data_IF_990683975997
#
_entry.id   IF_990683975997
#
_cell.length_a   1.000
_cell.length_b   1.000
_cell.length_c   1.000
_cell.angle_alpha   90.00
_cell.angle_beta   90.00
_cell.angle_gamma   90.00
#
_symmetry.space_group_name_H-M   'P 1'
#
loop_
_entity.id
_entity.type
_entity.pdbx_description
1 polymer ?
#
# COMPACT_ATOMS: atom_id res chain seq x y z
N UNK A 1 -25.71 -8.40 -1.61
CA UNK A 1 -24.68 -7.36 -0.91
C UNK A 1 -23.89 -8.90 -0.05
N UNK A 2 -22.70 -8.79 -0.07
CA UNK A 2 -21.93 -10.23 0.36
C UNK A 2 -22.64 -10.26 1.89
N UNK A 3 -22.81 -10.91 2.14
CA UNK A 3 -22.90 -11.34 4.14
C UNK A 3 -22.12 -10.25 4.89
N UNK A 4 -20.53 -10.78 4.29
CA UNK A 4 -19.72 -10.11 5.04
C UNK A 4 -18.66 -9.66 4.20
N UNK A 5 -18.50 -8.07 4.63
CA UNK A 5 -17.77 -7.56 3.67
C UNK A 5 -16.21 -7.50 4.93
N UNK A 6 -15.10 -7.68 4.11
CA UNK A 6 -13.95 -7.82 5.46
C UNK A 6 -13.28 -6.73 5.17
N UNK A 7 -13.30 -5.71 6.53
CA UNK A 7 -12.60 -4.31 6.72
C UNK A 7 -11.54 -3.79 6.02
N UNK A 8 -10.79 -4.56 5.02
CA UNK A 8 -9.94 -4.16 4.03
C UNK A 8 -10.21 -3.31 2.49
N UNK A 9 -11.55 -4.09 2.17
CA UNK A 9 -12.79 -3.37 1.13
C UNK A 9 -13.34 -2.50 1.55
N UNK A 10 -13.47 -1.89 3.09
CA UNK A 10 -13.88 -0.73 3.30
C UNK A 10 -13.30 0.33 2.94
N UNK A 11 -13.51 1.45 2.39
CA UNK A 11 -12.98 2.95 2.04
C UNK A 11 -12.13 2.61 0.22
N UNK A 12 -11.89 0.97 -0.16
CA UNK A 12 -11.19 0.58 -1.31
C UNK A 12 -11.85 0.74 -2.27
N UNK A 13 -13.34 0.04 -1.90
CA UNK A 13 -14.40 -0.50 -2.98
C UNK A 13 -15.24 -0.65 -2.48
N UNK A 14 -15.68 -0.29 -1.44
CA UNK A 14 -17.36 0.28 -1.03
C UNK A 14 -16.95 1.17 -0.12
N UNK A 15 -18.06 2.59 -0.62
CA UNK A 15 -18.00 4.04 -0.70
C UNK A 15 -18.87 4.16 -0.01
N UNK A 16 -19.52 4.73 1.91
CA UNK A 16 -20.67 4.91 1.99
C UNK A 16 -21.39 6.17 2.26
N UNK A 17 -22.19 6.97 1.15
CA UNK A 17 -22.20 8.27 0.87
C UNK A 17 -22.62 8.76 2.00
N UNK A 18 -23.36 8.36 3.18
CA UNK A 18 -23.49 8.78 4.16
C UNK A 18 -22.53 9.43 4.92
N UNK A 19 -21.59 8.22 4.91
CA UNK A 19 -20.10 8.58 5.81
C UNK A 19 -19.42 9.80 4.94
N UNK A 20 -19.40 9.97 3.51
CA UNK A 20 -18.58 11.10 2.84
C UNK A 20 -19.59 12.69 2.95
N UNK A 21 -20.68 12.36 2.89
CA UNK A 21 -21.64 13.45 3.20
C UNK A 21 -21.48 14.37 4.43
N UNK A 22 -21.16 13.16 5.57
CA UNK A 22 -21.25 13.37 6.86
C UNK A 22 -19.49 13.96 6.84
N UNK A 23 -18.78 13.54 6.49
CA UNK A 23 -17.21 14.23 6.46
C UNK A 23 -16.97 15.77 5.90
N UNK A 24 -18.11 15.48 4.99
CA UNK A 24 -17.75 17.00 3.66
C UNK A 24 -18.71 17.77 4.70
N UNK A 25 -19.92 17.75 5.20
CA UNK A 25 -20.07 18.58 6.11
C UNK A 25 -20.08 19.24 7.30
N UNK A 26 -19.46 18.23 7.97
CA UNK A 26 -18.58 18.40 8.81
C UNK A 26 -17.34 19.32 8.75
N UNK A 27 -16.55 19.57 7.45
CA UNK A 27 -15.44 20.31 7.44
C UNK A 27 -15.62 21.46 6.83
N UNK A 28 -16.94 21.41 6.00
CA UNK A 28 -17.52 22.75 5.63
C UNK A 28 -18.24 23.65 7.11
N UNK A 29 -18.38 22.87 8.41
CA UNK A 29 -19.71 23.60 9.03
C UNK A 29 -18.07 23.93 10.42
N UNK A 30 -17.53 23.29 10.71
CA UNK A 30 -16.52 23.09 11.78
C UNK A 30 -14.87 23.36 11.31
N UNK A 31 -14.64 23.77 10.03
CA UNK A 31 -13.15 24.03 9.46
C UNK A 31 -12.86 25.11 9.62
N UNK A 32 -11.56 25.78 9.94
CA UNK A 32 -11.70 27.03 9.77
C UNK A 32 -11.89 27.87 8.42
N UNK A 33 -12.57 29.26 8.67
CA UNK A 33 -12.71 29.45 7.42
C UNK A 33 -11.80 30.08 6.79
N UNK A 34 -11.97 30.95 5.37
CA UNK A 34 -11.67 31.80 4.71
C UNK A 34 -11.77 33.34 5.36
N UNK A 35 -10.97 34.54 5.36
CA UNK A 35 -10.77 35.42 5.84
C UNK A 35 -12.28 36.55 5.88
N UNK A 36 -12.95 35.58 4.65
CA UNK A 36 -14.46 36.48 4.12
C UNK A 36 -15.46 35.69 5.29
N UNK A 37 -15.30 34.63 5.91
CA UNK A 37 -16.17 33.87 6.71
C UNK A 37 -17.28 32.90 6.06
N UNK A 38 -17.39 32.74 4.25
CA UNK A 38 -18.15 32.53 4.01
C UNK A 38 -17.87 30.82 3.02
N UNK A 39 -17.05 30.37 3.27
CA UNK A 39 -16.67 29.20 3.33
C UNK A 39 -15.35 28.36 4.08
N UNK A 40 -15.02 27.32 4.26
CA UNK A 40 -13.44 27.22 4.47
C UNK A 40 -12.36 27.37 3.65
N UNK A 41 -11.33 27.53 4.36
CA UNK A 41 -10.07 27.94 4.52
C UNK A 41 -8.98 26.71 3.40
N UNK A 42 -8.36 26.83 2.87
CA UNK A 42 -7.37 26.27 1.94
C UNK A 42 -7.57 24.66 2.64
N UNK A 43 -7.54 23.34 1.40
CA UNK A 43 -7.55 22.14 2.67
C UNK A 43 -7.61 21.39 1.56
N UNK A 44 -6.74 20.47 2.61
CA UNK A 44 -6.17 19.00 1.75
C UNK A 44 -7.11 17.66 2.28
N UNK A 45 -7.73 17.32 1.22
CA UNK A 45 -8.50 15.82 1.95
C UNK A 45 -7.85 14.80 1.11
N UNK A 46 -7.03 13.87 2.14
CA UNK A 46 -5.93 12.94 1.98
C UNK A 46 -7.36 11.35 1.70
N UNK A 47 -7.25 10.73 0.60
CA UNK A 47 -8.28 10.03 0.46
C UNK A 47 -7.61 8.07 -0.03
N UNK A 48 -8.09 7.58 0.48
CA UNK A 48 -7.27 5.87 0.49
C UNK A 48 -7.05 5.15 -1.15
N UNK A 49 -7.22 5.97 -2.53
CA UNK A 49 -7.38 5.67 -3.75
C UNK A 49 -8.08 6.69 -4.52
N UNK A 50 -7.48 6.63 -6.04
CA UNK A 50 -7.97 7.52 -6.74
C UNK A 50 -9.52 7.68 -6.95
N UNK A 51 -10.25 6.25 -6.84
CA UNK A 51 -11.83 6.53 -6.95
C UNK A 51 -12.20 6.22 -5.46
N UNK A 52 -11.92 6.69 -4.39
CA UNK A 52 -12.22 7.37 -3.32
C UNK A 52 -12.03 8.65 -3.34
N UNK A 53 -10.78 9.30 -3.94
CA UNK A 53 -10.84 10.85 -3.86
C UNK A 53 -11.70 11.18 -5.11
N UNK A 54 -11.89 10.68 -6.58
CA UNK A 54 -13.09 11.11 -7.34
C UNK A 54 -14.66 11.40 -6.71
N UNK A 55 -15.04 9.89 -5.85
CA UNK A 55 -16.05 9.55 -5.02
C UNK A 55 -16.50 10.67 -4.29
N UNK A 56 -15.35 11.59 -3.53
CA UNK A 56 -15.39 12.63 -2.55
C UNK A 56 -15.73 13.81 -3.27
N UNK A 57 -14.84 14.48 -5.02
CA UNK A 57 -15.23 15.11 -5.36
C UNK A 57 -16.45 15.09 -5.93
N UNK A 58 -17.28 14.35 -6.64
CA UNK A 58 -18.41 13.98 -6.97
C UNK A 58 -19.58 14.28 -6.09
N UNK A 59 -19.47 13.27 -4.84
CA UNK A 59 -20.29 14.26 -3.81
C UNK A 59 -20.05 15.59 -2.94
N UNK A 60 -19.11 16.17 -3.16
CA UNK A 60 -19.25 17.41 -3.24
C UNK A 60 -20.16 18.28 -4.07
N UNK A 61 -19.48 17.65 -4.77
CA UNK A 61 -20.31 18.57 -6.11
C UNK A 61 -21.80 18.71 -5.78
N UNK A 62 -22.24 17.52 -5.91
CA UNK A 62 -23.45 17.31 -5.59
C UNK A 62 -24.17 17.89 -4.17
N UNK A 63 -23.48 17.81 -3.25
CA UNK A 63 -24.06 18.81 -1.91
C UNK A 63 -24.08 20.11 -2.11
N UNK A 64 -22.99 20.59 -3.00
CA UNK A 64 -22.67 22.07 -3.19
C UNK A 64 -22.81 22.24 -4.44
N UNK A 65 -24.23 22.91 -5.15
CA UNK A 65 -23.78 22.77 -6.54
C UNK A 65 -23.67 24.83 -7.14
N UNK A 66 -23.89 25.20 -5.33
CA UNK A 66 -23.19 26.50 -6.13
C UNK A 66 -22.30 27.06 -5.99
N UNK A 67 -20.62 26.02 -6.08
CA UNK A 67 -19.77 26.35 -6.75
C UNK A 67 -19.29 25.67 -7.76
N UNK A 68 -20.45 25.24 -8.57
CA UNK A 68 -20.49 24.90 -10.06
C UNK A 68 -18.88 24.20 -10.25
N UNK A 69 -18.90 23.21 -9.29
CA UNK A 69 -17.37 22.13 -9.80
C UNK A 69 -16.46 22.94 -9.52
N UNK A 70 -16.20 24.14 -9.16
CA UNK A 70 -14.73 24.75 -8.99
C UNK A 70 -13.88 24.97 -7.74
N UNK A 71 -15.06 24.25 -6.57
CA UNK A 71 -14.31 24.68 -5.18
C UNK A 71 -13.45 23.25 -4.84
N UNK A 72 -14.33 22.16 -5.39
CA UNK A 72 -13.82 21.22 -5.27
C UNK A 72 -13.13 20.33 -5.83
N UNK A 73 -11.35 20.05 -5.91
CA UNK A 73 -10.67 19.26 -7.16
C UNK A 73 -10.03 18.16 -6.79
N UNK A 74 -10.09 17.49 -7.78
CA UNK A 74 -9.14 16.50 -7.92
C UNK A 74 -7.74 16.39 -8.04
N UNK A 75 -6.57 16.20 -7.54
CA UNK A 75 -5.41 16.15 -8.02
C UNK A 75 -4.43 14.94 -7.03
N UNK A 76 -4.31 13.97 -8.19
CA UNK A 76 -3.67 12.63 -8.46
C UNK A 76 -2.86 12.77 -9.56
N UNK A 77 -2.07 11.83 -9.68
CA UNK A 77 -1.23 11.58 -10.70
C UNK A 77 -1.77 10.90 -11.78
N UNK A 78 -2.10 10.85 -12.49
CA UNK A 78 -2.57 10.08 -13.56
C UNK A 78 -3.85 10.89 -14.03
N UNK A 79 -4.11 12.16 -13.44
CA UNK A 79 -4.88 13.13 -13.86
C UNK A 79 -4.95 13.90 -15.22
N UNK A 80 -5.17 14.18 -16.14
CA UNK A 80 -4.94 15.59 -17.03
C UNK A 80 -4.66 17.02 -16.51
N UNK A 81 -5.85 17.01 -15.53
CA UNK A 81 -5.69 18.17 -15.25
C UNK A 81 -5.57 18.69 -13.48
N UNK A 82 -4.63 17.71 -13.00
CA UNK A 82 -3.76 17.35 -11.31
C UNK A 82 -3.22 18.65 -11.78
N UNK A 83 -2.24 19.17 -12.56
CA UNK A 83 -1.30 19.62 -12.38
C UNK A 83 -1.47 21.03 -12.77
N UNK A 84 -2.64 21.66 -13.29
CA UNK A 84 -3.25 22.64 -13.72
C UNK A 84 -4.26 23.13 -12.27
N UNK A 85 -5.07 22.23 -11.51
CA UNK A 85 -5.30 22.48 -10.35
C UNK A 85 -4.56 22.37 -9.42
N UNK A 86 -3.47 21.87 -9.01
CA UNK A 86 -2.42 21.98 -8.25
C UNK A 86 -2.09 23.61 -8.62
N UNK A 87 -1.57 23.98 -9.46
CA UNK A 87 -0.93 25.44 -9.87
C UNK A 87 -2.42 26.38 -9.19
N UNK A 88 -3.51 26.00 -9.68
CA UNK A 88 -4.79 27.05 -9.62
C UNK A 88 -4.89 26.90 -7.48
N UNK A 89 -4.73 25.94 -6.69
CA UNK A 89 -4.57 25.38 -5.74
C UNK A 89 -3.78 26.43 -4.59
N UNK A 90 -2.64 26.63 -5.11
CA UNK A 90 -1.06 27.76 -5.12
C UNK A 90 -1.52 28.98 -4.88
N UNK A 91 -2.80 29.36 -5.21
CA UNK A 91 -3.36 30.98 -5.51
C UNK A 91 -4.27 31.11 -3.54
N UNK A 92 -3.58 31.88 -3.20
CA UNK A 92 -4.14 32.00 -1.73
C UNK A 92 -5.56 32.55 -1.70
N UNK A 93 -6.60 33.44 -2.96
CA UNK A 93 -7.82 33.67 -2.82
C UNK A 93 -8.46 33.36 -3.56
N UNK A 94 -8.19 32.22 -4.74
CA UNK A 94 -8.86 31.38 -5.97
C UNK A 94 -9.03 29.87 -5.59
N UNK A 95 -10.08 29.77 -6.64
CA UNK A 95 -10.56 28.33 -6.96
C UNK A 95 -9.20 27.48 -7.18
N UNK A 96 -8.65 25.63 -6.59
CA UNK A 96 -10.21 25.44 -5.64
C UNK A 96 -9.58 25.82 -4.23
N UNK A 97 -10.37 25.80 -3.62
CA UNK A 97 -10.23 25.61 -1.77
C UNK A 97 -10.33 24.27 -1.22
N UNK A 98 -10.22 23.75 -1.91
CA UNK A 98 -10.58 22.11 -1.84
C UNK A 98 -9.57 21.42 -2.50
N UNK A 99 -8.93 20.48 -2.03
CA UNK A 99 -8.31 19.57 -2.82
C UNK A 99 -8.02 18.10 -2.08
N UNK A 100 -8.69 17.19 -3.30
CA UNK A 100 -8.64 15.57 -2.94
C UNK A 100 -7.40 15.02 -3.42
N UNK A 101 -7.21 14.45 -2.52
CA UNK A 101 -5.56 13.83 -3.15
C UNK A 101 -5.27 12.39 -2.56
N UNK A 102 -4.35 11.38 -3.40
CA UNK A 102 -4.27 10.00 -2.26
C UNK A 102 -3.11 10.43 -2.21
N UNK A 103 -2.01 10.96 -3.14
CA UNK A 103 -0.29 10.79 -2.37
C UNK A 103 0.41 11.35 -3.26
N UNK A 104 0.16 12.35 -4.02
CA UNK A 104 0.32 13.42 -4.73
C UNK A 104 1.09 15.07 -3.84
N UNK A 105 0.42 15.25 -2.91
CA UNK A 105 0.46 16.31 -1.75
C UNK A 105 1.22 15.91 -0.54
N UNK A 106 1.30 14.40 -0.78
CA UNK A 106 2.10 14.20 0.37
C UNK A 106 3.38 15.10 0.54
N UNK A 107 4.51 14.66 -0.28
CA UNK A 107 5.33 15.55 -0.60
C UNK A 107 5.35 16.40 -1.56
N UNK A 108 6.61 17.64 -1.39
CA UNK A 108 7.04 18.85 -2.29
C UNK A 108 5.86 19.89 -2.80
N UNK A 109 4.46 20.29 -2.09
CA UNK A 109 4.00 21.19 -2.25
C UNK A 109 4.05 22.25 -0.98
N UNK A 110 4.39 23.53 -1.49
CA UNK A 110 4.76 24.45 -0.19
C UNK A 110 3.04 25.80 -0.52
N UNK A 111 2.70 25.11 0.46
CA UNK A 111 0.79 25.87 0.41
C UNK A 111 0.45 26.50 1.72
N UNK A 112 1.33 27.59 2.18
CA UNK A 112 1.59 28.52 3.62
C UNK A 112 -0.03 28.48 4.07
N UNK A 113 -0.84 28.67 3.36
CA UNK A 113 -2.55 29.61 3.60
C UNK A 113 -3.60 27.58 3.45
N UNK A 114 -3.00 26.34 3.64
CA UNK A 114 -3.55 25.45 4.02
C UNK A 114 -3.98 25.70 5.82
N UNK A 115 -4.98 25.33 5.79
CA UNK A 115 -5.75 25.62 7.64
C UNK A 115 -6.32 24.88 7.61
N UNK A 116 -6.58 23.44 7.16
CA UNK A 116 -7.49 22.04 7.25
C UNK A 116 -7.20 21.12 6.51
N UNK A 117 -6.74 19.88 7.48
CA UNK A 117 -6.66 18.76 6.92
C UNK A 117 -7.46 17.75 7.07
N UNK A 118 -7.95 16.98 6.20
CA UNK A 118 -8.89 15.59 6.39
C UNK A 118 -8.45 14.25 5.91
N UNK A 119 -8.14 13.84 6.77
CA UNK A 119 -7.48 12.27 6.70
C UNK A 119 -9.06 11.15 6.68
N UNK A 120 -9.25 10.79 5.36
CA UNK A 120 -9.88 10.13 5.06
C UNK A 120 -9.25 8.50 4.46
N UNK A 121 -7.84 8.20 4.58
CA UNK A 121 -7.36 7.26 4.55
C UNK A 121 -6.68 6.94 5.68
N UNK A 122 -6.55 5.28 5.77
CA UNK A 122 -5.74 4.79 7.15
C UNK A 122 -4.16 5.12 6.78
N UNK A 123 -3.36 5.54 7.46
CA UNK A 123 -1.81 5.88 7.31
C UNK A 123 -1.41 4.93 8.52
N UNK A 124 0.14 4.38 8.10
CA UNK A 124 0.65 3.27 8.81
C UNK A 124 1.85 3.63 8.99
N UNK A 125 2.70 4.31 7.93
CA UNK A 125 4.05 5.28 8.26
C UNK A 125 3.66 6.01 9.22
N UNK A 126 4.95 6.35 10.00
CA UNK A 126 5.04 7.57 10.85
C UNK A 126 5.31 8.76 9.87
N UNK A 127 6.32 8.67 9.39
CA UNK A 127 6.62 9.50 8.33
C UNK A 127 6.24 10.07 7.20
N UNK A 128 5.06 9.47 6.80
CA UNK A 128 4.22 9.84 6.10
C UNK A 128 3.21 11.03 6.91
N UNK A 129 2.93 10.47 7.65
CA UNK A 129 1.58 11.25 8.52
C UNK A 129 2.43 12.33 9.05
N UNK A 130 3.45 12.56 9.84
CA UNK A 130 4.43 13.75 10.39
C UNK A 130 4.65 14.58 8.85
N UNK A 131 4.77 14.23 7.16
CA UNK A 131 5.01 14.71 6.00
C UNK A 131 3.49 15.51 5.79
N UNK A 132 2.24 14.58 5.82
CA UNK A 132 1.10 15.11 5.65
C UNK A 132 0.79 15.90 6.91
N UNK A 133 0.73 16.15 8.11
CA UNK A 133 0.29 16.99 9.15
C UNK A 133 1.47 18.01 8.81
N UNK A 134 2.39 18.30 8.31
CA UNK A 134 3.53 19.04 8.03
C UNK A 134 2.99 20.96 6.98
N UNK A 135 1.63 19.69 6.46
CA UNK A 135 1.22 20.55 5.05
C UNK A 135 0.46 21.75 5.67
N UNK A 136 0.11 21.62 7.06
CA UNK A 136 -0.62 22.23 7.54
C UNK A 136 0.09 23.55 8.31
N UNK A 137 1.10 23.19 9.07
CA UNK A 137 2.11 23.68 9.75
C UNK A 137 2.78 24.82 9.91
N UNK A 138 2.80 25.46 8.65
CA UNK A 138 3.59 26.49 7.56
C UNK A 138 2.87 27.78 8.05
N UNK A 139 3.76 28.47 8.89
CA UNK A 139 2.99 30.19 8.54
C UNK A 139 3.17 30.67 7.49
N UNK A 140 1.59 31.98 8.06
CA UNK A 140 1.08 32.85 6.81
C UNK A 140 0.79 33.67 7.60
N UNK A 141 1.33 35.04 7.24
CA UNK A 141 1.47 36.34 7.35
C UNK A 141 -0.12 36.66 6.90
N UNK A 142 -0.56 37.22 7.45
CA UNK A 142 -1.87 38.06 6.99
C UNK A 142 -2.90 37.48 6.33
N UNK A 143 -3.14 36.16 7.08
CA UNK A 143 -4.00 35.09 6.08
C UNK A 143 -5.40 35.83 6.37
N UNK A 144 -5.48 35.98 7.15
CA UNK A 144 -7.29 36.09 7.58
C UNK A 144 -7.48 38.19 7.86
N UNK A 145 -6.77 39.17 7.56
CA UNK A 145 -6.70 40.09 7.06
C UNK A 145 -5.21 40.64 7.54
N UNK A 146 -5.02 42.30 7.68
CA UNK A 146 -4.15 42.80 8.42
C UNK A 146 -3.45 42.51 9.53
N UNK A 147 -2.07 41.76 9.99
CA UNK A 147 -2.62 41.77 11.16
C UNK A 147 -2.62 40.41 11.83
N UNK A 148 -3.50 39.89 10.80
CA UNK A 148 -3.96 38.62 11.75
C UNK A 148 -3.80 37.43 10.99
N UNK A 149 -2.29 36.75 11.49
CA UNK A 149 -1.94 35.88 10.72
C UNK A 149 -2.46 34.45 11.18
N UNK A 150 -1.78 33.44 10.15
CA UNK A 150 -2.26 32.13 10.53
C UNK A 150 -1.62 31.42 11.84
N UNK A 151 -2.43 31.01 13.05
CA UNK A 151 -1.82 30.44 14.09
C UNK A 151 -2.39 29.32 14.31
N UNK A 152 -2.82 28.61 13.62
CA UNK A 152 -3.17 27.55 13.88
C UNK A 152 -3.93 26.55 12.64
N UNK A 153 -4.06 25.23 12.80
CA UNK A 153 -4.83 24.49 11.18
C UNK A 153 -5.44 23.44 12.42
N UNK A 154 -6.45 23.23 11.80
CA UNK A 154 -7.34 21.95 12.22
C UNK A 154 -7.15 20.01 11.34
N UNK A 155 -7.44 18.97 12.15
CA UNK A 155 -7.14 17.95 11.78
C UNK A 155 -8.44 17.70 11.93
N UNK A 156 -8.89 16.78 10.82
CA UNK A 156 -10.17 16.16 10.91
C UNK A 156 -9.25 14.48 10.60
N UNK A 157 -9.83 13.57 11.54
CA UNK A 157 -9.14 12.43 11.71
C UNK A 157 -10.57 11.56 11.83
N UNK A 158 -11.16 11.18 10.87
CA UNK A 158 -11.99 10.07 10.61
C UNK A 158 -11.73 8.68 10.37
N UNK A 159 -9.89 8.63 10.22
CA UNK A 159 -9.09 7.07 9.97
C UNK A 159 -8.79 6.90 11.79
N UNK A 160 -9.16 7.56 12.71
CA UNK A 160 -8.05 7.06 14.39
C UNK A 160 -6.86 7.28 13.74
N UNK A 161 -5.93 7.94 12.93
CA UNK A 161 -4.27 7.48 12.93
C UNK A 161 -4.09 8.32 14.06
N UNK A 162 -4.39 9.11 14.50
CA UNK A 162 -3.91 9.99 15.87
C UNK A 162 -3.70 8.32 16.79
N UNK A 163 -5.11 8.08 16.94
CA UNK A 163 -4.90 6.80 18.05
C UNK A 163 -4.25 5.52 18.01
N UNK A 164 -3.96 5.30 16.36
CA UNK A 164 -3.30 4.28 15.68
C UNK A 164 -1.23 4.95 16.21
N UNK A 165 -1.16 5.98 15.92
CA UNK A 165 0.20 6.47 16.21
C UNK A 165 0.39 6.84 18.12
N UNK A 166 -0.50 7.11 18.15
CA UNK A 166 -0.59 6.57 20.47
C UNK A 166 -0.06 4.80 21.21
N UNK A 167 -1.17 4.27 20.53
CA UNK A 167 -0.68 2.77 20.60
C UNK A 167 0.69 1.91 19.85
N UNK A 168 1.01 2.90 18.46
CA UNK A 168 2.24 2.56 17.51
C UNK A 168 3.24 3.52 17.73
N UNK A 169 3.93 3.95 18.17
CA UNK A 169 4.91 5.52 18.02
C UNK A 169 5.87 5.22 17.00
N UNK A 170 6.27 4.02 16.63
CA UNK A 170 7.05 3.72 15.62
C UNK A 170 5.85 3.99 14.20
N UNK A 171 5.09 3.70 14.07
CA UNK A 171 4.06 3.36 12.98
C UNK A 171 4.08 1.69 13.33
N UNK A 172 3.54 0.78 12.09
CA UNK A 172 3.69 -0.11 11.31
C UNK A 172 3.95 0.57 10.32
N UNK A 173 5.71 0.08 9.71
CA UNK A 173 5.86 -0.18 8.23
C UNK A 173 4.64 -0.76 7.33
N UNK A 174 4.19 0.32 7.15
CA UNK A 174 3.52 -0.72 5.84
C UNK A 174 4.13 -1.08 5.06
N UNK A 175 4.28 -2.61 5.09
CA UNK A 175 5.15 -3.32 4.26
C UNK A 175 5.30 -2.50 3.04
N UNK A 176 6.33 -2.18 2.40
CA UNK A 176 6.41 -1.25 1.29
C UNK A 176 5.56 -1.95 0.39
N UNK A 177 4.86 -1.82 -0.55
CA UNK A 177 4.28 -2.88 -1.50
C UNK A 177 5.33 -3.71 -2.21
N UNK A 178 5.63 -4.35 -1.67
CA UNK A 178 7.04 -4.96 -2.08
C UNK A 178 7.06 -5.81 -3.55
N UNK A 179 7.40 -5.36 -4.53
CA UNK A 179 7.50 -5.46 -6.07
C UNK A 179 6.83 -7.26 -6.22
N UNK A 180 5.90 -7.59 -6.81
CA UNK A 180 6.08 -9.28 -7.01
C UNK A 180 7.06 -9.73 -7.16
N UNK A 181 7.83 -8.89 -7.66
CA UNK A 181 9.03 -9.83 -8.09
C UNK A 181 10.09 -10.23 -7.01
N UNK A 182 10.39 -8.72 -5.89
CA UNK A 182 11.43 -8.73 -5.05
C UNK A 182 10.45 -9.12 -3.86
N UNK A 183 9.41 -9.47 -3.57
CA UNK A 183 8.53 -10.65 -2.78
C UNK A 183 8.50 -12.04 -2.97
N UNK A 184 9.06 -12.21 -4.38
CA UNK A 184 9.61 -13.44 -4.82
C UNK A 184 10.36 -13.90 -4.24
N UNK A 185 11.64 -13.28 -4.40
CA UNK A 185 12.65 -13.11 -4.56
C UNK A 185 13.19 -13.51 -2.76
N UNK A 186 12.62 -12.37 -1.81
CA UNK A 186 12.41 -12.79 -0.54
C UNK A 186 12.12 -13.89 -0.44
N UNK A 187 10.96 -14.75 -0.77
CA UNK A 187 10.12 -16.44 -0.61
C UNK A 187 11.27 -16.84 -0.68
N UNK A 188 12.24 -16.86 -1.76
CA UNK A 188 13.35 -17.85 -2.65
C UNK A 188 14.30 -17.76 -1.35
N UNK A 189 14.82 -16.87 -1.01
CA UNK A 189 16.09 -17.02 0.16
C UNK A 189 15.68 -17.13 1.18
N UNK A 190 13.92 -16.94 1.85
CA UNK A 190 13.70 -17.75 2.85
C UNK A 190 13.30 -19.20 2.90
N UNK A 191 13.01 -19.82 1.47
CA UNK A 191 12.98 -20.88 1.17
C UNK A 191 14.31 -21.81 1.47
N UNK A 192 15.34 -21.33 0.61
CA UNK A 192 16.91 -21.57 0.90
C UNK A 192 16.91 -22.42 2.48
N UNK A 193 16.43 -21.30 3.05
CA UNK A 193 17.38 -21.17 4.61
C UNK A 193 16.47 -22.36 5.29
N UNK A 194 15.51 -21.92 5.07
CA UNK A 194 14.41 -23.12 5.78
C UNK A 194 14.31 -24.69 5.44
N UNK A 195 15.04 -24.79 3.57
CA UNK A 195 15.35 -26.29 3.56
C UNK A 195 16.68 -26.72 4.10
N UNK A 196 17.34 -25.87 4.59
CA UNK A 196 18.86 -26.80 5.26
C UNK A 196 18.39 -26.96 6.76
N UNK A 197 17.16 -27.06 7.12
CA UNK A 197 16.88 -27.76 8.38
C UNK A 197 16.77 -29.59 7.99
N UNK A 198 17.38 -30.01 9.55
CA UNK A 198 17.44 -31.21 9.12
C UNK A 198 16.34 -32.18 8.84
N UNK A 199 14.96 -31.62 8.52
CA UNK A 199 13.93 -32.01 8.40
C UNK A 199 13.74 -32.32 6.93
N UNK A 200 14.48 -31.66 6.13
CA UNK A 200 14.39 -31.28 4.92
C UNK A 200 15.31 -31.91 4.00
N UNK A 201 16.11 -33.00 4.49
CA UNK A 201 17.55 -33.50 4.12
C UNK A 201 17.39 -34.56 2.60
N UNK A 202 16.08 -34.94 2.61
CA UNK A 202 15.55 -36.08 1.71
C UNK A 202 16.27 -34.97 0.11
N UNK A 203 16.62 -36.00 -0.93
CA UNK A 203 17.20 -35.61 -1.82
C UNK A 203 16.19 -34.61 -2.87
N UNK A 204 14.53 -34.79 -2.72
CA UNK A 204 13.57 -34.18 -3.12
C UNK A 204 13.27 -32.53 -3.03
N UNK A 205 13.91 -32.29 -1.45
CA UNK A 205 13.66 -31.31 -0.72
C UNK A 205 14.79 -30.24 -1.21
N UNK A 206 16.40 -30.89 -0.87
CA UNK A 206 17.50 -30.66 -1.88
C UNK A 206 17.64 -30.35 -3.55
N UNK A 207 16.34 -30.85 -4.02
CA UNK A 207 16.62 -30.63 -5.31
C UNK A 207 15.97 -29.27 -5.51
N UNK A 208 14.99 -28.82 -5.00
CA UNK A 208 14.16 -28.00 -4.64
C UNK A 208 14.97 -26.33 -4.35
N UNK A 209 15.79 -26.84 -3.19
CA UNK A 209 16.75 -26.00 -2.82
C UNK A 209 17.94 -25.62 -3.74
N UNK A 210 18.18 -26.54 -4.02
CA UNK A 210 19.23 -25.92 -5.60
C UNK A 210 18.81 -25.55 -6.48
N UNK A 211 17.46 -25.32 -6.88
CA UNK A 211 17.02 -24.83 -8.24
C UNK A 211 16.59 -23.50 -7.28
N UNK A 212 15.76 -23.13 -6.20
CA UNK A 212 15.98 -21.72 -5.94
C UNK A 212 17.23 -21.20 -5.81
N UNK A 213 18.28 -21.45 -5.70
CA UNK A 213 19.76 -21.28 -5.20
C UNK A 213 20.62 -20.44 -6.69
N UNK A 214 20.04 -21.57 -7.71
CA UNK A 214 20.52 -21.27 -8.73
C UNK A 214 19.59 -19.80 -9.48
N UNK A 215 17.92 -19.98 -9.35
CA UNK A 215 17.33 -18.56 -9.35
C UNK A 215 18.06 -17.40 -8.88
N UNK A 216 18.03 -17.64 -7.09
CA UNK A 216 18.70 -16.61 -6.57
C UNK A 216 20.03 -15.74 -6.93
N UNK A 217 20.66 -16.66 -7.25
CA UNK A 217 22.38 -16.34 -7.68
C UNK A 217 21.89 -15.62 -9.71
N UNK A 218 20.93 -16.12 -10.42
CA UNK A 218 20.72 -15.73 -11.96
C UNK A 218 19.98 -14.53 -11.62
N UNK A 219 18.88 -13.94 -10.60
CA UNK A 219 18.17 -12.65 -9.91
C UNK A 219 19.63 -11.81 -9.78
N UNK A 220 20.96 -11.95 -8.42
CA UNK A 220 21.54 -11.29 -8.70
C UNK A 220 22.56 -10.90 -9.38
N UNK A 221 23.24 -11.86 -10.71
CA UNK A 221 24.17 -11.75 -11.78
C UNK A 221 23.36 -11.17 -12.75
N UNK A 222 21.75 -10.71 -12.80
CA UNK A 222 21.07 -9.93 -13.89
C UNK A 222 21.34 -8.57 -13.60
N UNK A 223 21.72 -8.26 -11.70
CA UNK A 223 21.53 -6.64 -11.59
C UNK A 223 22.73 -6.19 -11.93
N UNK A 224 22.47 -5.14 -13.25
CA UNK A 224 23.69 -4.42 -14.01
C UNK A 224 24.21 -3.71 -13.31
N UNK A 225 25.11 -3.16 -13.18
CA UNK A 225 25.88 -2.26 -12.61
C UNK A 225 25.92 -0.85 -13.52
N UNK A 226 25.07 -0.85 -14.22
CA UNK A 226 24.63 0.72 -14.77
C UNK A 226 23.72 1.48 -13.98
N UNK A 227 23.18 1.00 -13.23
CA UNK A 227 22.04 1.17 -11.64
C UNK A 227 22.63 1.91 -10.86
N UNK A 228 22.28 3.09 -10.35
CA UNK A 228 23.45 4.17 -9.41
C UNK A 228 22.66 3.06 -7.96
N UNK A 229 21.50 2.64 -7.61
CA UNK A 229 20.69 2.07 -6.55
C UNK A 229 21.89 0.80 -6.53
N UNK A 230 21.68 -0.18 -7.54
CA UNK A 230 23.17 -1.37 -7.88
C UNK A 230 24.23 -1.04 -7.25
N UNK A 231 24.83 -0.01 -7.73
CA UNK A 231 26.01 0.73 -7.06
C UNK A 231 26.66 1.05 -5.45
N UNK A 232 25.36 1.52 -5.32
CA UNK A 232 25.43 1.89 -3.21
C UNK A 232 25.16 0.45 -3.52
N UNK A 233 24.86 -0.80 -3.46
CA UNK A 233 24.63 -1.83 -2.65
C UNK A 233 26.04 -3.08 -3.56
N UNK A 234 26.94 -2.49 -4.31
CA UNK A 234 28.14 -3.21 -4.89
C UNK A 234 28.63 -4.28 -4.43
N UNK A 235 28.96 -4.27 -3.19
CA UNK A 235 29.83 -5.33 -2.46
C UNK A 235 28.81 -6.63 -1.96
N UNK A 236 27.57 -6.29 -1.43
CA UNK A 236 26.38 -7.25 -1.43
C UNK A 236 25.74 -7.88 -2.67
N UNK A 237 25.98 -7.16 -4.27
CA UNK A 237 25.55 -7.95 -5.38
C UNK A 237 27.55 -8.81 -5.87
N UNK A 238 28.55 -8.50 -5.35
CA UNK A 238 29.58 -9.01 -5.63
C UNK A 238 29.59 -10.47 -4.59
N UNK A 239 29.30 -9.91 -3.37
CA UNK A 239 29.55 -11.38 -2.55
C UNK A 239 28.41 -12.37 -3.10
N UNK A 240 27.14 -11.91 -3.23
CA UNK A 240 26.14 -13.24 -3.32
C UNK A 240 25.70 -13.31 -4.83
N UNK A 241 26.82 -12.97 -5.58
CA UNK A 241 26.52 -13.49 -7.13
C UNK A 241 27.55 -15.08 -7.20
N UNK A 242 28.08 -15.29 -6.17
CA UNK A 242 28.53 -16.56 -5.73
C UNK A 242 27.68 -17.73 -4.96
N UNK A 243 27.81 -18.48 -5.42
CA UNK A 243 26.69 -19.80 -5.78
C UNK A 243 27.24 -20.29 -3.67
N UNK A 244 28.29 -20.70 -3.78
CA UNK A 244 28.86 -20.96 -2.81
C UNK A 244 28.30 -20.29 -1.21
N UNK A 245 27.41 -19.40 -1.72
CA UNK A 245 27.47 -18.26 -0.27
C UNK A 245 25.89 -18.70 0.38
N UNK A 246 25.34 -19.67 -0.83
CA UNK A 246 24.32 -20.32 -0.38
C UNK A 246 24.02 -21.52 0.25
N UNK A 247 25.31 -22.25 0.49
CA UNK A 247 25.88 -23.61 0.45
C UNK A 247 25.81 -23.61 2.06
N UNK A 248 25.72 -22.98 2.83
CA UNK A 248 25.36 -22.91 4.56
C UNK A 248 24.90 -21.19 4.52
N UNK A 249 23.59 -20.97 4.32
CA UNK A 249 22.96 -19.73 4.61
C UNK A 249 23.00 -19.41 6.09
N UNK A 250 23.15 -18.52 6.98
CA UNK A 250 23.44 -18.38 8.58
C UNK A 250 22.94 -16.90 8.09
N UNK A 251 21.67 -16.83 9.29
CA UNK A 251 19.97 -15.87 9.60
C UNK A 251 20.94 -14.37 9.15
N UNK A 252 21.96 -14.14 9.57
CA UNK A 252 23.19 -12.54 9.21
C UNK A 252 22.98 -12.73 7.70
N UNK A 253 23.28 -13.51 6.72
CA UNK A 253 23.45 -13.64 5.42
C UNK A 253 22.33 -13.41 4.50
N UNK A 254 21.10 -13.74 4.89
CA UNK A 254 19.79 -14.27 4.88
C UNK A 254 19.06 -12.40 5.01
N UNK A 255 19.23 -12.12 6.16
CA UNK A 255 18.99 -11.16 6.46
C UNK A 255 19.70 -8.97 5.17
N UNK A 256 21.06 -9.78 4.87
CA UNK A 256 21.93 -8.63 4.17
C UNK A 256 21.30 -9.18 3.00
N UNK A 257 20.94 -10.26 2.21
CA UNK A 257 20.21 -10.89 0.85
C UNK A 257 18.89 -9.69 1.13
N UNK A 258 18.61 -9.96 1.60
CA UNK A 258 16.92 -9.50 1.77
C UNK A 258 17.29 -7.75 1.76
N UNK A 259 17.68 -7.31 2.57
CA UNK A 259 18.02 -5.64 3.02
C UNK A 259 18.48 -4.84 1.94
N UNK A 260 19.63 -5.52 1.50
CA UNK A 260 19.92 -4.94 0.43
C UNK A 260 20.44 -5.53 -1.10
N UNK A 261 19.68 -6.46 -1.23
CA UNK A 261 19.26 -7.40 -3.09
C UNK A 261 18.09 -6.96 -3.21
N UNK A 262 17.02 -7.20 -2.32
CA UNK A 262 15.51 -7.65 -2.82
C UNK A 262 15.00 -6.60 -3.54
N UNK A 263 15.27 -4.94 -3.53
CA UNK A 263 14.81 -4.13 -3.95
C UNK A 263 15.41 -3.73 -5.13
N UNK A 264 16.90 -4.33 -5.45
CA UNK A 264 17.19 -4.48 -6.75
C UNK A 264 16.78 -5.44 -7.95
N UNK A 265 16.23 -6.55 -7.39
CA UNK A 265 15.96 -7.21 -8.52
C UNK A 265 14.91 -6.96 -9.09
N UNK A 266 15.59 -7.14 -10.60
CA UNK A 266 14.45 -6.92 -11.53
C UNK A 266 14.59 -7.99 -12.49
N UNK A 267 13.13 -8.54 -13.02
CA UNK A 267 12.72 -9.96 -13.80
C UNK A 267 12.46 -9.36 -15.20
N UNK A 268 12.87 -10.27 -16.55
CA UNK A 268 12.45 -10.24 -17.88
C UNK A 268 11.09 -10.86 -17.79
N UNK A 269 10.57 -11.60 -16.58
CA UNK A 269 9.60 -12.59 -16.68
C UNK A 269 8.35 -11.33 -16.61
N UNK A 270 7.52 -11.68 -17.83
CA UNK A 270 6.58 -10.63 -17.88
C UNK A 270 4.94 -11.11 -17.72
N UNK A 271 5.14 -12.19 -17.35
CA UNK A 271 4.10 -12.51 -16.39
C UNK A 271 3.61 -12.58 -14.81
N UNK A 272 3.35 -11.17 -14.74
CA UNK A 272 2.70 -11.02 -13.44
C UNK A 272 2.06 -11.96 -12.52
N UNK A 273 1.14 -12.48 -13.36
CA UNK A 273 0.29 -13.51 -12.32
C UNK A 273 1.13 -14.49 -11.68
N UNK A 274 1.96 -14.86 -13.12
CA UNK A 274 2.88 -16.37 -12.49
C UNK A 274 3.86 -15.37 -11.46
N UNK A 275 4.24 -14.62 -11.36
CA UNK A 275 5.31 -14.46 -10.16
C UNK A 275 4.04 -13.90 -8.75
N UNK A 276 3.00 -13.38 -9.34
CA UNK A 276 2.20 -13.30 -7.90
C UNK A 276 1.88 -15.08 -7.41
N UNK A 277 1.57 -15.71 -8.43
CA UNK A 277 1.47 -17.16 -7.64
C UNK A 277 2.81 -17.81 -7.05
N UNK A 278 3.56 -17.69 -7.90
CA UNK A 278 4.73 -18.01 -6.86
C UNK A 278 5.18 -17.51 -5.63
N UNK A 279 4.70 -15.93 -5.60
CA UNK A 279 5.00 -15.88 -4.34
C UNK A 279 3.97 -15.97 -3.16
N UNK A 280 2.59 -16.60 -3.86
CA UNK A 280 1.34 -17.19 -2.85
C UNK A 280 2.19 -18.36 -2.53
N UNK A 281 2.44 -19.54 -3.25
CA UNK A 281 2.79 -20.69 -2.95
C UNK A 281 4.05 -21.03 -2.06
N UNK A 282 5.11 -20.08 -2.70
CA UNK A 282 5.89 -19.95 -1.60
C UNK A 282 5.69 -19.71 -0.42
N UNK A 283 5.03 -18.51 0.12
CA UNK A 283 4.38 -17.71 1.40
C UNK A 283 3.70 -19.35 2.00
N UNK A 284 3.24 -20.43 1.09
CA UNK A 284 2.20 -21.20 1.95
C UNK A 284 3.37 -22.43 2.27
N UNK A 285 4.03 -22.47 1.57
CA UNK A 285 4.97 -23.82 2.07
C UNK A 285 6.10 -23.07 3.06
N UNK A 286 6.58 -21.99 2.95
CA UNK A 286 7.04 -21.05 4.51
C UNK A 286 6.13 -21.70 5.56
N UNK A 287 4.79 -20.91 5.82
CA UNK A 287 3.95 -20.66 6.49
C UNK A 287 3.97 -22.83 7.26
N UNK A 288 3.80 -23.48 6.40
CA UNK A 288 4.07 -24.97 6.74
C UNK A 288 5.50 -25.34 7.47
N UNK A 289 6.43 -25.13 6.68
CA UNK A 289 7.60 -24.90 7.72
C UNK A 289 7.97 -24.12 8.93
N UNK A 290 7.76 -23.21 9.02
CA UNK A 290 7.81 -22.38 10.29
C UNK A 290 6.74 -22.46 11.11
N UNK A 291 5.52 -23.24 10.89
CA UNK A 291 4.49 -23.50 11.72
C UNK A 291 3.65 -22.02 11.51
N UNK A 292 3.98 -21.21 10.60
CA UNK A 292 3.34 -19.79 10.72
C UNK A 292 1.96 -19.78 10.77
N UNK A 293 1.17 -18.28 11.25
CA UNK A 293 -0.49 -18.95 11.28
C UNK A 293 -1.01 -18.15 10.11
N UNK A 294 -0.55 -17.92 9.39
CA UNK A 294 -0.91 -17.62 7.97
C UNK A 294 -1.78 -18.12 6.96
N UNK A 295 -1.40 -19.63 7.25
CA UNK A 295 -1.83 -20.80 6.18
C UNK A 295 -3.22 -20.89 5.67
N UNK A 296 -4.34 -20.59 6.68
CA UNK A 296 -5.56 -20.43 6.52
C UNK A 296 -6.02 -19.24 5.17
N UNK A 297 -4.99 -18.20 5.54
CA UNK A 297 -5.62 -16.97 4.81
C UNK A 297 -4.92 -17.12 3.36
N UNK A 298 -3.41 -18.08 3.11
CA UNK A 298 -2.54 -18.08 1.95
C UNK A 298 -3.95 -19.44 1.34
N UNK A 299 -4.50 -20.16 1.75
CA UNK A 299 -5.39 -21.07 1.14
C UNK A 299 -6.25 -20.70 0.44
N UNK A 300 -6.90 -19.90 1.47
CA UNK A 300 -8.13 -19.28 0.87
C UNK A 300 -8.18 -18.31 -0.27
N UNK A 301 -6.66 -17.86 -0.61
CA UNK A 301 -6.24 -17.38 -2.17
C UNK A 301 -5.98 -18.33 -3.11
N UNK A 302 -5.31 -18.99 -2.56
CA UNK A 302 -4.96 -20.28 -3.63
C UNK A 302 -6.08 -21.09 -3.79
N UNK A 303 -7.28 -21.78 -3.41
CA UNK A 303 -8.60 -21.62 -3.64
C UNK A 303 -9.48 -20.91 -4.40
N UNK A 304 -9.50 -19.74 -4.22
CA UNK A 304 -10.35 -18.68 -4.64
C UNK A 304 -9.42 -18.39 -6.35
N UNK A 305 -8.20 -18.47 -6.43
CA UNK A 305 -8.00 -18.20 -7.71
C UNK A 305 -7.89 -19.85 -8.72
N UNK A 306 -7.82 -21.11 -8.38
CA UNK A 306 -8.85 -22.51 -8.72
C UNK A 306 -10.06 -22.33 -8.87
N UNK A 307 -10.90 -21.53 -8.36
CA UNK A 307 -12.56 -21.20 -8.27
C UNK A 307 -12.79 -20.54 -9.63
N UNK A 308 -11.97 -19.38 -9.43
CA UNK A 308 -12.55 -18.35 -10.80
C UNK A 308 -11.69 -19.04 -11.96
N UNK A 309 -11.02 -19.94 -12.14
CA UNK A 309 -10.33 -20.87 -13.64
C UNK A 309 -11.39 -21.75 -13.87
N UNK A 310 -11.49 -22.51 -12.54
CA UNK A 310 -13.10 -23.04 -12.88
C UNK A 310 -14.01 -22.91 -13.51
N UNK A 311 -14.80 -21.71 -12.84
CA UNK A 311 -16.02 -21.00 -13.20
C UNK A 311 -15.74 -20.39 -14.76
N UNK A 312 -14.95 -19.68 -14.66
CA UNK A 312 -14.79 -18.57 -15.88
C UNK A 312 -14.17 -18.32 -16.76
N UNK A 313 -13.08 -19.54 -16.83
CA UNK A 313 -11.83 -20.02 -17.92
C UNK A 313 -11.76 -21.58 -18.09
N UNK A 314 -13.11 -21.82 -17.76
CA UNK A 314 -12.65 -23.78 -17.46
C UNK A 314 -12.84 -24.00 -19.49
N UNK A 315 -13.27 -23.05 -20.12
CA UNK A 315 -13.17 -23.80 -21.59
C UNK A 315 -12.02 -23.39 -22.60
N UNK A 316 -11.17 -22.66 -21.68
CA UNK A 316 -9.57 -22.22 -21.93
C UNK A 316 -8.51 -23.93 -22.42
N UNK A 317 -7.86 -24.27 -23.60
CA UNK A 317 -7.48 -25.40 -23.81
C UNK A 317 -6.49 -25.53 -22.90
N UNK A 318 -5.22 -24.76 -22.27
CA UNK A 318 -4.39 -24.76 -21.42
C UNK A 318 -5.14 -25.48 -19.96
N UNK A 319 -6.58 -24.56 -20.03
CA UNK A 319 -6.95 -24.89 -18.42
C UNK A 319 -7.84 -25.95 -18.42
N UNK A 320 -8.17 -26.85 -19.19
CA UNK A 320 -8.77 -28.01 -19.65
C UNK A 320 -8.20 -28.85 -19.32
N UNK A 321 -7.23 -28.95 -19.50
CA UNK A 321 -5.88 -29.93 -19.41
C UNK A 321 -5.79 -30.48 -18.02
N UNK A 322 -5.65 -29.19 -17.28
CA UNK A 322 -5.44 -28.76 -15.55
C UNK A 322 -7.00 -29.01 -14.68
N UNK A 323 -8.16 -29.00 -15.20
CA UNK A 323 -9.13 -28.96 -14.58
C UNK A 323 -9.54 -30.08 -13.43
N UNK A 324 -8.48 -31.44 -13.35
CA UNK A 324 -8.50 -32.69 -12.00
C UNK A 324 -7.90 -32.00 -11.26
N UNK A 325 -6.29 -31.12 -11.60
CA UNK A 325 -5.51 -31.15 -10.31
C UNK A 325 -6.25 -29.09 -9.70
N UNK A 326 -7.06 -28.67 -10.81
CA UNK A 326 -7.99 -27.28 -10.27
C UNK A 326 -8.32 -27.91 -8.69
N UNK A 327 -9.53 -28.79 -9.47
CA UNK A 327 -10.77 -29.28 -8.65
C UNK A 327 -10.21 -29.96 -7.41
N UNK A 328 -9.30 -30.97 -7.50
CA UNK A 328 -8.35 -31.37 -6.43
C UNK A 328 -7.79 -30.14 -5.02
N UNK A 329 -7.53 -29.30 -6.33
CA UNK A 329 -6.86 -27.98 -5.10
C UNK A 329 -7.90 -27.22 -4.79
N UNK A 330 -8.97 -27.21 -4.99
CA UNK A 330 -10.44 -27.17 -4.03
C UNK A 330 -11.08 -27.91 -3.56
N UNK A 331 -10.91 -28.88 -3.18
CA UNK A 331 -11.29 -29.57 -2.25
C UNK A 331 -10.45 -29.38 -0.79
N UNK A 332 -11.31 -30.27 -0.05
CA UNK A 332 -10.65 -30.19 1.43
C UNK A 332 -9.56 -31.34 1.53
N UNK A 333 -9.64 -32.13 1.14
CA UNK A 333 -9.15 -33.28 1.22
C UNK A 333 -7.62 -32.96 0.71
N UNK A 334 -7.64 -32.10 -0.28
CA UNK A 334 -5.99 -31.61 -1.05
C UNK A 334 -4.91 -31.45 0.13
N UNK A 335 -5.75 -30.37 1.48
CA UNK A 335 -5.74 -29.57 2.64
C UNK A 335 -4.67 -30.56 3.55
N UNK A 336 -5.57 -31.76 3.78
CA UNK A 336 -5.43 -32.85 4.91
C UNK A 336 -3.78 -32.80 5.36
N UNK A 337 -3.53 -32.70 4.16
CA UNK A 337 -1.80 -33.42 3.82
C UNK A 337 -1.06 -32.10 3.49
N UNK A 338 -0.12 -31.17 4.55
CA UNK A 338 0.36 -30.03 4.28
C UNK A 338 1.76 -30.65 3.90
N UNK A 339 2.40 -30.77 2.87
CA UNK A 339 3.26 -31.19 1.94
C UNK A 339 4.26 -30.10 1.80
N UNK A 340 5.51 -29.49 1.45
CA UNK A 340 5.93 -28.91 0.49
C UNK A 340 6.41 -29.36 -0.83
N UNK A 341 6.49 -30.58 -1.24
CA UNK A 341 6.86 -31.50 -2.88
C UNK A 341 5.43 -31.09 -2.92
N UNK A 342 4.46 -31.66 -2.23
CA UNK A 342 3.18 -31.18 -3.50
C UNK A 342 2.95 -30.14 -3.57
N UNK A 343 3.19 -28.86 -3.03
CA UNK A 343 2.64 -27.48 -2.90
C UNK A 343 3.51 -26.85 -4.26
N UNK A 344 5.69 -27.47 -4.06
CA UNK A 344 5.97 -27.35 -5.07
C UNK A 344 5.76 -27.51 -6.57
N UNK A 345 4.99 -29.17 -7.02
CA UNK A 345 4.45 -29.55 -7.68
C UNK A 345 3.48 -28.88 -8.47
N UNK A 346 2.53 -28.79 -7.60
CA UNK A 346 0.81 -27.65 -7.74
C UNK A 346 1.75 -26.30 -7.88
N UNK A 347 2.48 -25.82 -7.49
CA UNK A 347 3.25 -24.24 -7.84
C UNK A 347 3.85 -24.23 -9.65
N UNK A 348 4.42 -25.92 -9.58
CA UNK A 348 4.60 -25.55 -11.24
C UNK A 348 4.16 -26.05 -12.36
N UNK A 349 2.95 -26.65 -11.95
CA UNK A 349 2.03 -27.30 -12.59
C UNK A 349 1.09 -25.84 -13.16
N UNK A 350 0.62 -25.35 -12.35
CA UNK A 350 -0.51 -23.95 -12.02
C UNK A 350 0.17 -22.48 -12.90
N UNK A 351 0.96 -22.52 -12.24
CA UNK A 351 1.94 -20.92 -12.32
C UNK A 351 1.47 -20.51 -14.30
N UNK A 352 1.61 -21.03 -14.97
CA UNK A 352 1.36 -20.55 -16.30
C UNK A 352 -0.17 -20.10 -16.66
N UNK A 353 -0.80 -21.25 -15.88
CA UNK A 353 -2.49 -20.71 -16.20
C UNK A 353 -3.11 -19.44 -15.60
N UNK A 354 -2.34 -19.01 -14.71
CA UNK A 354 -2.32 -18.13 -13.87
C UNK A 354 -2.83 -16.80 -14.86
N UNK A 355 -2.19 -16.34 -15.68
CA UNK A 355 -2.39 -15.20 -16.68
C UNK A 355 -3.97 -15.22 -16.92
N UNK A 356 -4.48 -16.13 -17.06
CA UNK A 356 -5.98 -16.36 -17.56
C UNK A 356 -7.33 -15.95 -16.54
N UNK A 357 -6.91 -15.69 -15.15
CA UNK A 357 -7.59 -15.21 -14.32
C UNK A 357 -7.64 -13.65 -14.49
N UNK A 358 -9.00 -13.68 -14.89
CA UNK A 358 -9.43 -11.77 -15.11
C UNK A 358 -8.78 -10.89 -14.11
N UNK A 359 -8.18 -9.80 -14.71
CA UNK A 359 -8.26 -8.51 -14.03
C UNK A 359 -9.76 -8.59 -13.45
N UNK A 360 -9.53 -8.48 -12.28
CA UNK A 360 -10.43 -8.23 -11.40
C UNK A 360 -11.24 -6.53 -12.04
N UNK A 361 -12.24 -6.39 -12.34
CA UNK A 361 -12.94 -5.03 -12.75
C UNK A 361 -13.71 -4.80 -11.22
N UNK A 362 -13.19 -4.38 -10.28
CA UNK A 362 -13.90 -4.25 -8.89
C UNK A 362 -14.84 -3.49 -8.99
N UNK A 363 -16.31 -4.11 -9.07
CA UNK A 363 -17.38 -3.29 -9.25
C UNK A 363 -17.35 -2.80 -7.83
N UNK A 364 -17.21 -1.25 -8.20
CA UNK A 364 -17.85 -0.25 -6.92
C UNK A 364 -19.27 -0.22 -6.90
N UNK A 365 -19.14 -0.42 -4.94
CA UNK A 365 -20.12 -0.55 -4.46
C UNK A 365 -20.55 0.40 -3.68
N UNK A 366 -21.86 1.22 -4.02
CA UNK A 366 -22.21 2.39 -3.07
C UNK A 366 -22.97 1.75 -2.22
N UNK A 367 -22.86 2.04 -1.12
CA UNK A 367 -23.86 2.04 0.36
C UNK A 367 -24.37 3.17 0.84
N UNK A 368 -25.53 3.08 1.14
CA UNK A 368 -26.27 4.12 1.42
C UNK A 368 -26.83 3.99 2.97
N UNK A 369 -25.60 3.50 3.86
CA UNK A 369 -26.20 3.05 5.63
C UNK A 369 -25.79 4.43 6.38
N UNK A 370 -27.16 4.57 6.92
CA UNK A 370 -26.97 5.75 7.47
C UNK A 370 -25.71 5.32 8.85
N UNK A 371 -25.10 6.65 8.99
CA UNK A 371 -23.53 6.12 10.44
C UNK A 371 -24.59 6.51 11.33
N UNK A 372 -23.53 6.45 12.38
CA UNK A 372 -24.01 6.53 13.99
C UNK A 372 -22.84 7.27 14.31
N UNK A 373 -22.72 8.73 14.81
CA UNK A 373 -21.52 9.07 15.27
C UNK A 373 -21.22 8.24 16.30
N UNK A 374 -20.49 7.28 16.67
CA UNK A 374 -20.48 6.73 18.30
C UNK A 374 -19.27 7.26 18.73
N UNK A 375 -18.41 8.25 18.52
CA UNK A 375 -17.48 8.81 19.28
C UNK A 375 -17.31 10.40 18.65
N UNK A 376 -16.98 11.34 19.19
CA UNK A 376 -16.07 12.53 18.71
C UNK A 376 -15.10 12.74 20.02
N UNK A 377 -13.79 13.34 19.78
CA UNK A 377 -13.17 13.51 20.38
C UNK A 377 -12.39 14.84 19.80
N UNK A 378 -12.15 15.80 20.49
CA UNK A 378 -11.70 17.29 20.42
C UNK A 378 -10.70 17.83 21.22
N UNK A 379 -9.46 17.50 20.82
CA UNK A 379 -8.51 17.98 21.36
C UNK A 379 -7.53 18.65 20.63
N UNK A 380 -6.32 19.68 21.70
CA UNK A 380 -5.83 20.11 20.51
C UNK A 380 -4.23 19.28 21.12
N UNK A 381 -3.45 19.47 19.70
CA UNK A 381 -2.27 18.69 19.95
C UNK A 381 -1.35 19.83 20.83
N UNK A 382 -1.20 19.87 21.50
CA UNK A 382 -0.01 20.33 22.31
C UNK A 382 1.33 19.72 22.68
N UNK A 383 1.73 18.69 21.58
CA UNK A 383 2.63 18.28 22.00
C UNK A 383 3.33 17.97 20.37
N UNK A 384 3.18 18.62 19.53
CA UNK A 384 4.77 18.67 18.45
C UNK A 384 5.45 19.69 19.77
N UNK A 385 6.07 19.37 20.35
CA UNK A 385 7.08 20.37 21.43
C UNK A 385 8.21 21.02 20.59
N UNK A 386 8.38 22.16 20.99
CA UNK A 386 9.68 22.70 20.18
C UNK A 386 11.00 22.50 19.92
N UNK A 387 10.67 20.97 20.75
CA UNK A 387 12.41 20.03 20.49
C UNK A 387 11.55 19.16 19.72
N UNK A 388 10.53 18.48 19.47
CA UNK A 388 10.74 17.93 17.97
C UNK A 388 10.83 18.32 16.82
N UNK A 389 10.79 19.69 16.74
CA UNK A 389 10.89 20.83 15.73
C UNK A 389 12.36 21.22 15.68
N UNK A 390 12.90 21.06 16.54
CA UNK A 390 14.61 21.00 16.40
C UNK A 390 15.30 19.69 15.93
N UNK A 391 14.78 18.74 16.44
CA UNK A 391 15.07 17.35 15.95
C UNK A 391 14.87 17.16 14.31
N UNK A 392 13.17 17.75 14.12
CA UNK A 392 13.11 17.31 12.62
C UNK A 392 14.04 18.29 11.74
N UNK A 393 14.27 19.55 12.48
CA UNK A 393 14.82 19.99 11.39
C UNK A 393 16.35 19.83 11.46
N UNK A 394 17.00 19.49 12.38
CA UNK A 394 18.21 18.73 12.67
C UNK A 394 18.75 17.58 11.62
N UNK A 395 17.45 16.79 11.63
CA UNK A 395 17.52 15.52 10.73
C UNK A 395 16.96 15.93 9.30
N UNK A 396 16.63 16.84 8.90
CA UNK A 396 16.13 17.30 7.45
C UNK A 396 17.47 17.99 7.03
N UNK A 397 18.42 18.57 7.61
CA UNK A 397 19.26 19.58 7.30
C UNK A 397 20.70 18.22 7.51
N UNK A 398 20.72 17.31 7.74
CA UNK A 398 21.72 16.14 8.17
C UNK A 398 21.39 15.15 6.66
N UNK A 399 19.95 15.14 6.20
CA UNK A 399 19.86 14.98 4.45
C UNK A 399 19.83 15.44 3.66
N UNK A 400 19.96 16.66 3.66
CA UNK A 400 20.45 17.94 2.36
C UNK A 400 21.56 18.10 2.10
N UNK A 401 22.64 17.78 3.76
CA UNK A 401 24.27 17.78 3.26
C UNK A 401 24.91 16.67 2.81
#
# INVERSE_FOLDING_TARGET
>A
VPEHIPPERINKYIFNVDTVDRMISDLMNNGIKHKNGNHVGKTIIFAQNKLHAKFIVDRFNELYPQYKGNFCKLVVCDEPYAGQNLKDFKKADDYPFITVTVDMLETGIDVPEITNLVFAKKVYSRIKFEQMLGRGTRLCENLFGEGEDKKEFVVFDYMRNFQFFDEHPKGREAGEVVAPVAARFIRMVQMIKCLQDANYVDVKYQNIRENLIDHVVDDVKAMGTERVEVRLELRYVERYKERKQYECLEEIHKEEIIDHLAKLVVSDEKDEAAISFDVLMYGLMLSVMTGGKNLGRLKRYVVGNANILLKECATIPDIKVRISELKELVSDHYWDVQDVLKFEETRKSLREIMKYIPAKKEKLHYSNFKDIVVFREEGRLTSLSASDFEDYRAKVNEYVE
#
